data_IF_449227560565
#
_entry.id   IF_449227560565
#
_cell.length_a   1.000
_cell.length_b   1.000
_cell.length_c   1.000
_cell.angle_alpha   90.00
_cell.angle_beta   90.00
_cell.angle_gamma   90.00
#
_symmetry.space_group_name_H-M   'P 1'
#
loop_
_entity.id
_entity.type
_entity.pdbx_description
1 polymer ?
#
# COMPACT_ATOMS: atom_id res chain seq x y z
N UNK A 1 -12.22 -13.30 14.27
CA UNK A 1 -11.44 -12.86 12.86
C UNK A 1 -11.39 -11.29 12.99
N UNK A 2 -10.26 -11.00 12.38
CA UNK A 2 -10.13 -9.54 11.96
C UNK A 2 -11.40 -9.25 10.99
N UNK A 3 -11.84 -7.88 10.73
CA UNK A 3 -13.02 -7.73 9.37
C UNK A 3 -12.53 -7.51 8.28
N UNK A 4 -10.89 -7.20 7.95
CA UNK A 4 -9.99 -7.33 6.70
C UNK A 4 -10.79 -8.54 6.39
N UNK A 5 -10.84 -9.24 5.11
CA UNK A 5 -10.75 -10.62 4.95
C UNK A 5 -9.38 -10.76 4.00
N UNK A 6 -9.15 -10.45 3.22
CA UNK A 6 -7.82 -9.92 2.14
C UNK A 6 -7.43 -8.76 1.95
N UNK A 7 -6.45 -8.28 1.47
CA UNK A 7 -5.91 -7.24 0.84
C UNK A 7 -5.96 -7.67 -0.25
N UNK A 8 -6.40 -6.49 -1.21
CA UNK A 8 -6.50 -5.82 -2.82
C UNK A 8 -5.32 -5.30 -3.14
N UNK A 9 -5.00 -5.80 -4.73
CA UNK A 9 -4.20 -5.30 -5.89
C UNK A 9 -4.55 -3.44 -5.46
N UNK A 10 -3.24 -2.96 -5.96
CA UNK A 10 -3.18 -1.63 -5.78
C UNK A 10 -4.23 -0.68 -7.07
N UNK A 11 -4.92 0.15 -6.25
CA UNK A 11 -6.33 0.70 -6.78
C UNK A 11 -7.43 -0.73 -7.31
N UNK A 12 -7.60 -1.68 -6.27
CA UNK A 12 -8.39 -2.63 -7.22
C UNK A 12 -8.27 -3.52 -8.88
N UNK A 13 -6.92 -2.92 -9.00
CA UNK A 13 -6.35 -3.73 -10.21
C UNK A 13 -6.93 -4.94 -10.37
N UNK A 14 -7.60 -4.92 -12.04
CA UNK A 14 -7.82 -6.45 -12.41
C UNK A 14 -7.35 -7.16 -13.95
N UNK A 15 -6.57 -7.50 -14.09
CA UNK A 15 -6.13 -7.64 -15.73
C UNK A 15 -7.09 -8.73 -15.86
N UNK A 16 -7.67 -9.18 -15.45
CA UNK A 16 -8.34 -10.75 -15.44
C UNK A 16 -9.91 -10.67 -15.45
N UNK A 17 -10.36 -9.19 -16.10
CA UNK A 17 -11.72 -9.30 -16.50
C UNK A 17 -12.52 -10.30 -17.33
N UNK A 18 -13.10 -11.10 -16.93
CA UNK A 18 -14.05 -12.08 -17.67
C UNK A 18 -13.26 -13.48 -17.51
N UNK A 19 -12.23 -13.80 -16.20
CA UNK A 19 -11.88 -15.21 -16.55
C UNK A 19 -11.65 -14.99 -14.17
N UNK A 20 -13.05 -15.19 -14.05
CA UNK A 20 -13.08 -15.24 -12.78
C UNK A 20 -11.93 -16.55 -12.16
N UNK A 21 -12.05 -17.42 -12.44
CA UNK A 21 -10.53 -18.21 -11.48
C UNK A 21 -9.51 -17.75 -11.40
N UNK A 22 -8.78 -16.85 -12.86
CA UNK A 22 -7.59 -16.02 -12.86
C UNK A 22 -7.48 -14.59 -11.70
N UNK A 23 -8.82 -14.41 -11.59
CA UNK A 23 -8.89 -13.14 -11.06
C UNK A 23 -8.83 -13.36 -9.58
N UNK A 24 -9.58 -14.90 -9.39
CA UNK A 24 -10.04 -15.32 -7.87
C UNK A 24 -8.20 -15.66 -7.11
N UNK A 25 -7.44 -16.37 -7.99
CA UNK A 25 -6.15 -16.82 -8.12
C UNK A 25 -5.05 -15.40 -7.50
N UNK A 26 -5.01 -14.41 -8.59
CA UNK A 26 -4.34 -13.17 -8.33
C UNK A 26 -4.62 -12.62 -6.95
N UNK A 27 -6.25 -12.33 -6.66
CA UNK A 27 -6.36 -11.90 -5.30
C UNK A 27 -5.65 -12.68 -4.15
N UNK A 28 -5.85 -14.07 -3.93
CA UNK A 28 -5.26 -14.70 -2.89
C UNK A 28 -4.24 -14.65 -2.66
N UNK A 29 -3.04 -14.68 -4.36
CA UNK A 29 -2.07 -14.50 -4.14
C UNK A 29 -1.27 -13.32 -3.29
N UNK A 30 -1.52 -12.46 -4.21
CA UNK A 30 -1.66 -10.94 -3.54
C UNK A 30 -2.02 -10.61 -2.06
N UNK A 31 -2.95 -10.98 -1.61
CA UNK A 31 -3.37 -11.18 -0.46
C UNK A 31 -1.70 -11.71 0.89
N UNK A 32 -1.89 -13.19 -0.03
CA UNK A 32 -0.99 -13.80 0.84
C UNK A 32 0.28 -13.20 0.92
N UNK A 33 0.96 -12.77 -0.08
CA UNK A 33 1.85 -12.04 -0.52
C UNK A 33 2.42 -10.35 0.75
N UNK A 34 1.74 -9.84 0.73
CA UNK A 34 1.44 -8.78 1.61
C UNK A 34 1.19 -9.26 3.00
N UNK A 35 0.42 -10.33 3.40
CA UNK A 35 0.29 -10.84 4.84
C UNK A 35 1.47 -11.18 4.95
N UNK A 36 2.40 -12.52 4.03
CA UNK A 36 3.85 -12.84 4.66
C UNK A 36 4.69 -11.58 4.71
N UNK A 37 4.69 -10.48 4.12
CA UNK A 37 5.78 -9.06 4.13
C UNK A 37 5.26 -8.67 5.43
N UNK A 38 3.64 -8.04 5.93
CA UNK A 38 3.34 -7.46 7.04
C UNK A 38 3.45 -8.41 8.59
N UNK A 39 4.10 -9.56 8.43
CA UNK A 39 4.15 -10.60 9.68
C UNK A 39 5.66 -10.03 9.58
N UNK A 40 6.34 -10.09 8.46
CA UNK A 40 8.06 -10.62 8.81
C UNK A 40 8.45 -9.51 9.12
N UNK A 41 7.40 -8.14 8.97
CA UNK A 41 8.37 -7.26 8.99
C UNK A 41 7.78 -6.58 11.04
N UNK A 42 6.76 -7.23 11.27
CA UNK A 42 6.34 -7.44 12.76
C UNK A 42 6.89 -8.30 13.46
N UNK A 43 7.85 -9.16 12.60
CA UNK A 43 8.84 -10.48 13.89
C UNK A 43 9.77 -9.44 14.10
N UNK A 44 10.40 -8.28 13.69
CA UNK A 44 11.88 -7.84 13.38
C UNK A 44 12.73 -8.83 12.91
N UNK A 45 13.88 -8.13 12.69
CA UNK A 45 14.92 -8.84 11.81
C UNK A 45 16.20 -9.05 12.92
N UNK A 46 15.88 -10.21 13.34
CA UNK A 46 16.83 -10.40 14.69
C UNK A 46 18.18 -10.35 14.28
N UNK A 47 18.24 -10.25 12.69
CA UNK A 47 20.23 -11.01 12.07
C UNK A 47 20.66 -9.46 11.78
N UNK A 48 19.76 -8.16 11.24
CA UNK A 48 20.14 -6.94 10.58
C UNK A 48 19.75 -5.44 11.25
N UNK A 49 19.76 -5.74 12.64
CA UNK A 49 19.20 -4.65 13.37
C UNK A 49 19.30 -4.93 15.00
N UNK A 50 19.98 -4.86 15.91
CA UNK A 50 20.42 -5.13 17.07
C UNK A 50 19.70 -4.07 17.57
N UNK A 51 18.63 -4.22 18.84
CA UNK A 51 17.53 -3.57 19.12
C UNK A 51 16.82 -2.40 18.89
N UNK A 52 15.39 -3.19 17.58
CA UNK A 52 15.10 -2.86 16.79
C UNK A 52 14.34 -2.79 17.91
N UNK A 53 13.04 -1.54 18.23
CA UNK A 53 12.36 -1.54 19.41
C UNK A 53 11.20 -2.22 18.81
N UNK A 54 9.84 -2.78 19.26
CA UNK A 54 8.55 -3.16 19.10
C UNK A 54 7.95 -2.08 18.38
N UNK A 55 7.08 -2.64 17.10
CA UNK A 55 6.46 -2.08 16.27
C UNK A 55 4.93 -1.74 16.54
N UNK A 56 5.23 -0.88 17.81
CA UNK A 56 3.84 -0.68 18.17
C UNK A 56 2.67 0.75 17.52
N UNK A 57 2.79 0.69 16.14
CA UNK A 57 2.33 1.82 15.83
C UNK A 57 2.04 1.07 14.39
N UNK A 58 2.56 0.03 14.21
CA UNK A 58 2.07 -1.00 13.10
C UNK A 58 1.15 -2.26 13.18
N UNK A 59 0.54 -3.02 12.43
CA UNK A 59 0.00 -3.95 12.96
C UNK A 59 -0.59 -4.63 11.74
N UNK A 60 -0.91 -5.88 12.11
CA UNK A 60 -1.57 -6.23 10.73
C UNK A 60 -2.78 -6.56 10.86
N UNK A 61 -3.95 -5.73 9.60
CA UNK A 61 -5.20 -5.91 10.19
C UNK A 61 -6.44 -6.77 9.19
N UNK A 62 -5.57 -8.23 8.83
CA UNK A 62 -6.01 -9.09 8.59
C UNK A 62 -6.22 -9.76 9.92
N UNK A 63 -5.47 -9.75 11.03
CA UNK A 63 -5.13 -10.37 12.53
C UNK A 63 -5.90 -9.72 13.68
N UNK A 64 -5.77 -7.89 13.50
CA UNK A 64 -5.94 -7.10 14.31
C UNK A 64 -7.06 -6.29 13.80
N UNK A 65 -8.21 -6.14 14.38
CA UNK A 65 -9.16 -5.55 13.94
C UNK A 65 -8.85 -3.70 14.56
N UNK A 66 -8.94 -3.08 13.79
CA UNK A 66 -9.12 -1.40 13.75
C UNK A 66 -10.27 -1.06 15.18
N UNK A 67 -9.85 -0.56 16.44
CA UNK A 67 -11.07 -0.04 16.98
C UNK A 67 -12.21 0.87 16.26
N UNK A 68 -13.50 0.50 16.65
CA UNK A 68 -14.57 0.97 16.13
C UNK A 68 -14.63 2.27 16.50
N UNK A 69 -14.69 3.90 15.81
CA UNK A 69 -14.21 4.70 15.91
C UNK A 69 -13.17 5.47 15.94
N UNK A 70 -12.31 4.32 15.48
CA UNK A 70 -10.57 5.03 15.06
C UNK A 70 -11.21 5.69 13.77
N UNK A 71 -10.66 6.70 13.97
CA UNK A 71 -10.29 8.01 12.65
C UNK A 71 -9.44 7.35 11.91
N UNK A 72 -9.94 7.38 10.84
CA UNK A 72 -9.36 7.01 9.59
C UNK A 72 -8.55 8.38 9.00
N UNK A 73 -7.52 9.05 9.07
CA UNK A 73 -6.89 9.94 8.28
C UNK A 73 -6.71 9.02 6.93
N UNK A 74 -7.60 10.02 5.62
CA UNK A 74 -6.98 9.89 4.31
C UNK A 74 -5.67 10.09 3.98
N UNK A 75 -4.54 9.62 3.71
CA UNK A 75 -3.71 10.13 3.12
C UNK A 75 -4.06 10.24 1.54
N UNK A 76 -3.88 11.76 1.39
CA UNK A 76 -4.02 11.66 -0.14
C UNK A 76 -2.58 11.24 -0.93
N UNK A 77 -1.87 10.47 -1.98
CA UNK A 77 -0.78 9.98 -2.51
C UNK A 77 -1.03 11.00 -3.73
N UNK A 78 -0.14 12.42 -3.83
CA UNK A 78 -0.28 12.75 -5.45
C UNK A 78 0.35 12.07 -5.78
N UNK A 79 -0.12 11.33 -7.28
CA UNK A 79 0.26 10.49 -8.08
C UNK A 79 1.14 10.79 -8.90
N UNK A 80 1.39 12.72 -8.82
CA UNK A 80 3.00 13.14 -9.38
C UNK A 80 3.80 13.15 -8.56
N UNK A 81 5.07 13.14 -9.35
CA UNK A 81 6.30 12.93 -8.34
C UNK A 81 6.40 14.32 -7.64
N UNK A 82 6.00 14.20 -6.80
CA UNK A 82 6.39 15.56 -5.58
C UNK A 82 7.54 16.22 -6.19
N UNK A 83 8.29 15.53 -6.70
CA UNK A 83 9.56 16.38 -7.03
C UNK A 83 9.40 17.11 -8.37
N UNK A 84 8.98 17.02 -9.31
CA UNK A 84 8.12 18.09 -10.75
C UNK A 84 7.40 19.30 -10.12
N UNK A 85 6.57 19.15 -9.54
CA UNK A 85 5.48 19.72 -8.29
C UNK A 85 6.47 21.22 -7.32
N UNK A 86 7.36 20.37 -6.86
CA UNK A 86 8.50 21.17 -6.21
C UNK A 86 9.10 21.66 -6.87
N UNK A 87 10.10 21.38 -7.97
CA UNK A 87 11.40 22.35 -8.89
C UNK A 87 10.40 22.72 -9.57
N UNK A 88 8.89 23.28 -10.28
CA UNK A 88 8.40 23.40 -11.40
C UNK A 88 7.26 24.27 -10.84
N UNK A 89 7.14 24.91 -9.46
CA UNK A 89 6.21 25.21 -8.76
C UNK A 89 5.04 26.45 -9.55
N UNK A 90 5.67 26.98 -10.65
CA UNK A 90 4.98 28.33 -11.12
C UNK A 90 4.71 27.81 -12.68
N UNK A 91 4.87 26.68 -13.50
CA UNK A 91 4.52 25.71 -14.41
C UNK A 91 2.94 25.65 -14.36
N UNK A 92 2.21 25.79 -15.73
CA UNK A 92 0.46 25.08 -15.56
C UNK A 92 0.84 23.80 -15.16
N UNK A 93 -0.36 23.20 -15.12
CA UNK A 93 -0.05 21.64 -14.80
C UNK A 93 -0.39 20.79 -15.94
N UNK A 94 -0.68 20.95 -16.84
CA UNK A 94 -0.36 20.55 -17.98
C UNK A 94 1.11 20.49 -18.62
N UNK A 95 2.22 21.41 -18.21
CA UNK A 95 3.45 21.36 -18.08
C UNK A 95 4.16 21.15 -17.46
N UNK A 96 3.29 20.67 -16.17
CA UNK A 96 4.34 19.55 -15.36
C UNK A 96 3.86 18.23 -15.62
N UNK A 97 2.56 17.91 -16.25
CA UNK A 97 2.16 16.76 -17.01
C UNK A 97 3.46 16.10 -17.66
N UNK A 98 3.48 17.02 -18.80
CA UNK A 98 4.45 16.66 -19.71
C UNK A 98 6.02 16.48 -19.10
N UNK A 99 6.54 16.94 -18.06
CA UNK A 99 7.51 16.65 -17.71
C UNK A 99 7.56 15.54 -16.80
N UNK A 100 6.53 14.63 -16.16
CA UNK A 100 6.56 13.38 -16.12
C UNK A 100 6.41 12.42 -17.07
N UNK A 101 6.20 12.77 -17.68
CA UNK A 101 5.83 11.57 -19.07
C UNK A 101 7.08 11.78 -20.18
N UNK A 102 7.50 12.93 -20.44
CA UNK A 102 8.69 12.76 -21.18
C UNK A 102 10.66 12.75 -20.41
N UNK A 103 10.58 12.89 -18.72
CA UNK A 103 11.85 12.91 -18.30
C UNK A 103 12.54 13.95 -18.10
#
# INVERSE_FOLDING_TARGET
MAKLPQFDPPANQNDFCGEEEKEKALRTRWSNNINRYTEKTLQNDPWSSVNQPPLSQYFNPLKTDIPEGTKGVPIKWTAFPNRILMTYPNVGERTQWQYADEG
#
